data_IF_866753940582
#
_entry.id   IF_866753940582
#
_cell.length_a   1.000
_cell.length_b   1.000
_cell.length_c   1.000
_cell.angle_alpha   90.00
_cell.angle_beta   90.00
_cell.angle_gamma   90.00
#
_symmetry.space_group_name_H-M   'P 1'
#
loop_
_entity.id
_entity.type
_entity.pdbx_description
1 polymer ?
#
# COMPACT_ATOMS: atom_id res chain seq x y z
N UNK A 1 -34.06 -12.81 5.83
CA UNK A 1 -32.73 -12.98 6.65
C UNK A 1 -31.37 -12.72 5.29
N UNK A 2 -30.47 -11.97 6.14
CA UNK A 2 -29.66 -10.76 6.14
C UNK A 2 -28.40 -11.74 6.05
N UNK A 3 -27.73 -12.48 5.07
CA UNK A 3 -26.33 -13.36 5.29
C UNK A 3 -25.32 -12.36 5.88
N UNK A 4 -25.27 -12.59 6.90
CA UNK A 4 -23.76 -12.05 7.21
C UNK A 4 -22.78 -12.21 6.47
N UNK A 5 -21.80 -12.10 5.42
CA UNK A 5 -20.90 -12.29 4.99
C UNK A 5 -19.55 -12.05 5.53
N UNK A 6 -19.22 -13.68 6.46
CA UNK A 6 -18.01 -13.37 7.34
C UNK A 6 -16.95 -12.90 6.55
N UNK A 7 -16.05 -11.99 6.97
CA UNK A 7 -15.39 -11.67 5.59
C UNK A 7 -13.71 -12.88 6.13
N UNK A 8 -13.44 -13.17 4.73
CA UNK A 8 -12.53 -14.24 4.91
C UNK A 8 -11.26 -13.71 4.97
N UNK A 9 -10.16 -13.94 5.97
CA UNK A 9 -8.96 -13.78 6.30
C UNK A 9 -8.37 -14.79 5.31
N UNK A 10 -7.26 -14.35 4.49
CA UNK A 10 -6.34 -14.57 3.48
C UNK A 10 -5.03 -14.44 3.73
N UNK A 11 -4.23 -15.20 4.13
CA UNK A 11 -2.79 -15.01 5.00
C UNK A 11 -1.16 -15.17 4.07
N UNK A 12 -1.80 -16.57 2.89
CA UNK A 12 -0.82 -16.62 2.36
C UNK A 12 -0.84 -16.92 0.80
N UNK A 13 -0.34 -17.54 -0.06
CA UNK A 13 -0.20 -17.66 -1.37
C UNK A 13 -1.01 -18.89 -1.37
N UNK A 14 -0.68 -20.21 -0.58
CA UNK A 14 -1.63 -21.01 -1.00
C UNK A 14 -2.88 -20.90 -0.37
N UNK A 15 -3.45 -20.03 0.57
CA UNK A 15 -5.08 -19.94 1.05
C UNK A 15 -5.48 -19.13 0.13
N UNK A 16 -4.77 -18.43 -0.59
CA UNK A 16 -5.35 -17.95 -1.45
C UNK A 16 -5.52 -18.30 -3.22
N UNK A 17 -4.30 -19.28 -3.30
CA UNK A 17 -4.89 -20.30 -4.29
C UNK A 17 -6.43 -21.39 -4.04
N UNK A 18 -6.12 -21.74 -2.65
CA UNK A 18 -7.22 -22.54 -2.55
C UNK A 18 -8.70 -21.59 -2.57
N UNK A 19 -8.65 -20.42 -2.06
CA UNK A 19 -9.95 -19.68 -2.47
C UNK A 19 -10.38 -19.66 -3.41
N UNK A 20 -9.40 -18.78 -4.26
CA UNK A 20 -10.07 -18.33 -5.42
C UNK A 20 -9.83 -19.12 -6.59
N UNK A 21 -9.31 -20.26 -6.76
CA UNK A 21 -8.14 -21.19 -7.72
C UNK A 21 -8.88 -22.79 -7.57
N UNK A 22 -9.15 -23.29 -8.76
CA UNK A 22 -9.93 -25.05 -9.07
C UNK A 22 -8.26 -25.69 -8.59
N UNK A 23 -9.04 -26.22 -8.59
CA UNK A 23 -7.76 -27.37 -8.15
C UNK A 23 -6.32 -28.08 -8.67
N UNK A 24 -6.09 -27.59 -9.73
CA UNK A 24 -5.40 -28.13 -10.98
C UNK A 24 -4.19 -27.32 -11.23
N UNK A 25 -4.14 -26.38 -10.39
CA UNK A 25 -2.77 -25.27 -10.72
C UNK A 25 -1.78 -25.51 -9.75
N UNK A 26 -0.49 -25.67 -10.74
CA UNK A 26 0.74 -25.90 -9.77
C UNK A 26 1.22 -24.83 -10.48
N UNK A 27 1.64 -24.00 -10.09
CA UNK A 27 2.67 -22.51 -10.50
C UNK A 27 2.63 -21.98 -12.00
N UNK A 28 2.31 -20.89 -11.99
CA UNK A 28 2.93 -19.72 -13.16
C UNK A 28 4.00 -20.26 -13.74
N UNK A 29 5.09 -21.08 -12.99
CA UNK A 29 6.57 -21.32 -13.63
C UNK A 29 6.66 -22.95 -13.48
N UNK A 30 6.64 -23.52 -13.96
CA UNK A 30 6.74 -25.31 -14.14
C UNK A 30 7.97 -25.40 -13.39
N UNK A 31 9.06 -24.44 -13.86
CA UNK A 31 10.49 -24.39 -13.46
C UNK A 31 10.73 -23.60 -11.74
N UNK A 32 9.59 -23.13 -11.57
CA UNK A 32 9.57 -22.27 -9.91
C UNK A 32 9.26 -23.31 -8.87
N UNK A 33 8.40 -24.84 -9.11
CA UNK A 33 7.78 -25.92 -8.17
C UNK A 33 8.66 -26.45 -7.25
N UNK A 34 9.89 -26.28 -7.67
CA UNK A 34 11.31 -27.32 -6.44
C UNK A 34 12.28 -26.68 -5.70
N UNK A 35 12.02 -24.93 -6.03
CA UNK A 35 12.33 -24.27 -4.58
C UNK A 35 12.18 -24.08 -3.38
N UNK A 36 12.19 -24.36 -2.43
CA UNK A 36 11.94 -24.34 -1.27
C UNK A 36 12.40 -23.36 -1.31
N UNK A 37 11.61 -21.87 0.18
CA UNK A 37 12.31 -20.65 0.78
C UNK A 37 13.63 -21.06 1.23
N UNK A 38 14.50 -20.88 0.49
CA UNK A 38 15.64 -21.34 1.23
C UNK A 38 16.86 -20.12 2.39
N UNK A 39 16.43 -18.86 1.12
CA UNK A 39 16.47 -17.86 2.13
C UNK A 39 15.57 -16.83 2.69
N UNK A 40 15.03 -16.63 3.72
CA UNK A 40 14.30 -15.10 4.17
C UNK A 40 12.49 -15.43 4.46
N UNK A 41 12.05 -15.31 5.07
CA UNK A 41 10.99 -14.95 5.45
C UNK A 41 10.00 -14.07 4.22
N UNK A 42 9.19 -14.81 3.53
CA UNK A 42 8.36 -14.02 2.70
C UNK A 42 7.82 -14.33 1.23
N UNK A 43 7.35 -13.61 0.89
CA UNK A 43 6.45 -14.56 -0.99
C UNK A 43 6.79 -13.33 -1.84
N UNK A 44 6.88 -13.43 -2.60
CA UNK A 44 6.68 -12.66 -4.08
C UNK A 44 5.87 -13.82 -5.13
N UNK A 45 4.66 -13.09 -5.74
CA UNK A 45 3.65 -14.59 -6.15
C UNK A 45 3.25 -13.17 -7.97
N UNK A 46 3.85 -13.49 -8.67
CA UNK A 46 3.79 -12.82 -9.99
C UNK A 46 2.32 -13.56 -10.94
N UNK A 47 1.20 -13.53 -11.31
CA UNK A 47 0.52 -14.01 -12.09
C UNK A 47 -0.23 -13.00 -13.09
N UNK A 48 -0.32 -13.89 -15.06
CA UNK A 48 -1.18 -13.25 -15.62
C UNK A 48 -2.90 -13.39 -15.70
N UNK A 49 -3.75 -11.97 -15.18
CA UNK A 49 -4.81 -12.01 -15.01
C UNK A 49 -5.82 -12.87 -16.15
N UNK A 50 -5.18 -13.12 -17.24
CA UNK A 50 -5.79 -13.88 -18.22
C UNK A 50 -5.66 -15.27 -17.75
N UNK A 51 -4.60 -15.87 -17.19
CA UNK A 51 -4.45 -17.05 -16.84
C UNK A 51 -4.84 -17.22 -15.04
N UNK A 52 -5.29 -16.56 -14.44
CA UNK A 52 -6.05 -16.32 -13.10
C UNK A 52 -7.52 -16.56 -13.36
N UNK A 53 -7.94 -15.51 -14.81
CA UNK A 53 -9.50 -15.60 -15.04
C UNK A 53 -9.97 -17.21 -15.34
N UNK A 54 -8.79 -17.97 -16.08
CA UNK A 54 -9.20 -18.89 -16.78
C UNK A 54 -9.86 -20.34 -15.21
N UNK A 55 -8.46 -20.15 -14.21
CA UNK A 55 -8.71 -20.88 -13.47
C UNK A 55 -9.73 -20.10 -12.01
N UNK A 56 -10.06 -19.66 -12.13
CA UNK A 56 -10.98 -18.69 -11.17
C UNK A 56 -12.08 -19.20 -11.08
N UNK A 57 -12.42 -19.55 -9.37
CA UNK A 57 -13.48 -19.93 -8.80
C UNK A 57 -14.38 -18.58 -9.15
N UNK A 58 -15.63 -18.79 -9.42
CA UNK A 58 -16.67 -17.60 -9.09
C UNK A 58 -16.92 -17.41 -7.92
N UNK A 59 -15.88 -15.97 -6.97
CA UNK A 59 -15.70 -15.34 -5.47
C UNK A 59 -15.83 -14.02 -5.94
N UNK A 60 -17.03 -13.49 -6.99
CA UNK A 60 -17.43 -12.28 -7.57
C UNK A 60 -18.52 -11.94 -5.88
N UNK A 61 -17.94 -10.73 -5.43
CA UNK A 61 -19.02 -10.11 -4.13
C UNK A 61 -17.95 -10.44 -2.89
N UNK A 62 -17.24 -11.77 -3.05
CA UNK A 62 -16.55 -12.24 -1.67
C UNK A 62 -15.70 -11.23 -1.44
N UNK A 63 -15.80 -10.88 0.33
CA UNK A 63 -15.13 -10.06 0.35
C UNK A 63 -14.20 -10.71 1.35
N UNK A 64 -12.82 -10.27 1.02
CA UNK A 64 -11.60 -10.63 2.15
C UNK A 64 -10.64 -9.58 2.21
N UNK A 65 -9.69 -10.49 3.37
CA UNK A 65 -8.82 -9.55 3.85
C UNK A 65 -7.66 -10.03 3.85
N UNK A 66 -6.56 -9.89 2.90
CA UNK A 66 -5.21 -10.33 2.56
C UNK A 66 -3.95 -9.80 3.76
N UNK A 67 -3.39 -10.97 4.11
CA UNK A 67 -1.87 -10.32 5.29
C UNK A 67 -0.79 -10.41 4.42
N UNK A 68 -1.08 -10.06 3.24
CA UNK A 68 -0.20 -9.20 2.08
C UNK A 68 -0.51 -8.29 1.28
N UNK A 69 0.46 -7.40 0.44
CA UNK A 69 0.05 -6.68 -0.56
C UNK A 69 -0.05 -7.25 -1.80
N UNK A 70 -1.04 -6.13 -2.63
CA UNK A 70 -0.98 -6.70 -4.08
C UNK A 70 -0.91 -5.75 -5.22
N UNK A 71 -0.64 -5.62 -5.91
CA UNK A 71 -0.24 -4.63 -7.35
C UNK A 71 -0.73 -5.10 -7.97
N UNK A 72 -2.40 -4.76 -9.14
CA UNK A 72 -2.43 -5.64 -10.40
C UNK A 72 -2.53 -3.99 -11.11
N UNK A 73 -1.72 -4.26 -12.33
CA UNK A 73 -1.99 -4.02 -13.92
C UNK A 73 -2.74 -4.23 -14.86
N UNK A 74 -3.46 -3.19 -15.13
CA UNK A 74 -4.72 -3.77 -15.95
C UNK A 74 -4.21 -3.16 -17.47
N UNK A 75 -4.19 -4.03 -18.60
CA UNK A 75 -3.62 -3.92 -19.93
C UNK A 75 -5.00 -3.92 -20.42
N UNK A 76 -6.07 -4.84 -20.77
CA UNK A 76 -6.97 -4.78 -21.34
C UNK A 76 -8.10 -5.31 -20.63
N UNK A 77 -9.46 -4.87 -21.65
CA UNK A 77 -10.48 -5.39 -20.25
C UNK A 77 -10.65 -4.39 -18.81
N UNK A 78 -12.03 -4.28 -19.02
CA UNK A 78 -12.44 -3.64 -17.68
C UNK A 78 -12.81 -3.98 -16.07
N UNK A 79 -12.95 -3.72 -14.82
CA UNK A 79 -12.85 -4.66 -14.26
C UNK A 79 -13.84 -3.44 -12.70
N UNK A 80 -14.24 -4.50 -12.04
CA UNK A 80 -15.07 -3.40 -10.74
C UNK A 80 -14.83 -4.15 -9.36
N UNK A 81 -14.06 -3.30 -8.82
CA UNK A 81 -13.49 -3.69 -7.67
C UNK A 81 -13.89 -2.89 -6.43
N UNK A 82 -13.72 -3.60 -4.95
CA UNK A 82 -14.51 -2.68 -3.96
C UNK A 82 -12.79 -2.90 -3.34
N UNK A 83 -12.21 -2.09 -3.06
CA UNK A 83 -10.72 -1.66 -2.30
C UNK A 83 -11.33 -0.73 -0.90
N UNK A 84 -11.18 -1.29 0.54
CA UNK A 84 -11.75 -0.64 1.50
C UNK A 84 -13.00 -0.56 1.53
N UNK A 85 -13.61 0.56 1.78
CA UNK A 85 -15.43 0.96 1.69
C UNK A 85 -15.76 1.53 0.46
N UNK A 86 -15.03 1.65 -0.78
CA UNK A 86 -15.08 2.35 -1.95
C UNK A 86 -14.83 1.56 -3.10
N UNK A 87 -16.10 1.51 -4.26
CA UNK A 87 -15.90 0.76 -5.33
C UNK A 87 -15.06 1.41 -6.29
N UNK A 88 -14.71 0.72 -7.29
CA UNK A 88 -13.59 1.65 -8.18
C UNK A 88 -14.16 0.68 -9.48
N UNK A 89 -14.30 1.60 -10.59
CA UNK A 89 -13.78 0.66 -11.91
C UNK A 89 -12.36 0.92 -12.58
N UNK A 90 -11.76 0.10 -13.47
CA UNK A 90 -10.44 0.54 -13.85
C UNK A 90 -10.92 -0.22 -15.31
N UNK A 91 -10.20 0.33 -16.20
CA UNK A 91 -9.97 -0.10 -17.55
C UNK A 91 -8.54 0.11 -17.81
N UNK A 92 -8.38 -0.37 -19.09
CA UNK A 92 -6.95 -0.54 -19.37
C UNK A 92 -5.99 0.84 -19.05
N UNK A 93 -4.79 0.56 -18.68
CA UNK A 93 -3.77 1.76 -18.22
C UNK A 93 -3.75 2.05 -16.99
N UNK A 94 -4.93 1.11 -16.30
CA UNK A 94 -4.95 1.37 -14.68
C UNK A 94 -4.02 0.35 -13.93
N UNK A 95 -3.34 1.00 -13.37
CA UNK A 95 -2.60 0.14 -12.17
C UNK A 95 -3.33 1.03 -10.47
N UNK A 96 -3.35 -0.46 -9.66
CA UNK A 96 -4.38 -0.14 -8.17
C UNK A 96 -3.45 -1.12 -7.14
N UNK A 97 -3.61 -0.77 -5.40
CA UNK A 97 -2.92 -1.36 -5.03
C UNK A 97 -4.02 -2.04 -4.08
N UNK A 98 -3.45 -2.73 -3.33
CA UNK A 98 -4.21 -3.48 -2.17
C UNK A 98 -3.62 -3.31 -0.93
N UNK A 99 -2.98 -3.06 0.12
CA UNK A 99 -3.16 -3.06 0.92
C UNK A 99 -3.08 -4.28 2.09
N UNK A 100 -2.10 -4.60 2.83
CA UNK A 100 -2.49 -5.72 3.70
C UNK A 100 -3.33 -5.60 4.75
N UNK A 101 -4.12 -6.41 5.10
CA UNK A 101 -5.08 -6.18 5.98
C UNK A 101 -6.45 -5.38 5.20
N UNK A 102 -6.60 -4.44 4.21
CA UNK A 102 -7.70 -3.85 3.65
C UNK A 102 -8.92 -5.27 3.32
N UNK A 103 -9.50 -4.41 3.12
CA UNK A 103 -10.66 -5.01 2.79
C UNK A 103 -10.86 -5.08 1.00
N UNK A 104 -11.18 -6.54 0.38
CA UNK A 104 -10.92 -6.28 -0.82
C UNK A 104 -12.13 -7.26 -1.21
N UNK A 105 -12.93 -6.94 -2.60
CA UNK A 105 -13.64 -7.68 -3.25
C UNK A 105 -13.57 -7.71 -4.61
N UNK A 106 -13.21 -8.67 -5.69
CA UNK A 106 -13.52 -7.93 -6.71
C UNK A 106 -15.04 -8.29 -7.36
N UNK A 107 -15.70 -7.25 -7.83
CA UNK A 107 -17.40 -7.26 -7.72
C UNK A 107 -18.09 -8.07 -9.12
N UNK A 108 -16.68 -7.79 -10.52
CA UNK A 108 -17.24 -7.51 -11.97
C UNK A 108 -15.59 -7.85 -12.42
N UNK A 109 -15.28 -8.86 -13.69
CA UNK A 109 -14.26 -8.50 -14.39
C UNK A 109 -15.12 -8.87 -15.86
N UNK A 110 -14.68 -8.09 -16.73
CA UNK A 110 -14.80 -8.57 -18.60
C UNK A 110 -14.27 -9.80 -18.80
N UNK A 111 -14.72 -10.64 -19.76
CA UNK A 111 -14.35 -11.77 -20.56
C UNK A 111 -12.61 -11.38 -21.48
N UNK A 112 -12.29 -9.81 -21.58
CA UNK A 112 -11.25 -9.83 -22.32
C UNK A 112 -10.07 -9.33 -21.25
N UNK A 113 -10.72 -9.18 -20.02
CA UNK A 113 -9.33 -8.97 -19.09
C UNK A 113 -7.88 -9.70 -19.25
N UNK A 114 -7.09 -8.79 -19.46
CA UNK A 114 -5.54 -9.28 -19.25
C UNK A 114 -5.09 -8.20 -18.06
N UNK A 115 -3.62 -8.63 -17.87
CA UNK A 115 -2.65 -7.96 -17.11
C UNK A 115 -1.59 -8.95 -16.09
N UNK A 116 -1.49 -7.81 -14.98
CA UNK A 116 -0.19 -8.86 -14.60
C UNK A 116 -0.62 -8.23 -13.12
N UNK A 117 -1.09 -9.48 -12.09
CA UNK A 117 -1.43 -9.36 -10.64
C UNK A 117 0.40 -10.00 -9.82
N UNK A 118 0.45 -8.69 -8.71
CA UNK A 118 2.00 -9.21 -8.03
C UNK A 118 1.47 -9.15 -6.63
N UNK A 119 1.60 -10.21 -6.20
CA UNK A 119 1.37 -10.37 -4.57
C UNK A 119 2.86 -10.52 -3.97
N UNK A 120 3.13 -9.87 -2.89
CA UNK A 120 4.28 -9.78 -2.08
C UNK A 120 3.88 -9.56 -0.15
N UNK A 121 4.81 -9.88 0.82
CA UNK A 121 4.14 -9.85 1.90
C UNK A 121 5.30 -8.82 2.42
N UNK A 122 5.23 -8.00 3.63
CA UNK A 122 6.33 -6.87 3.72
C UNK A 122 7.34 -7.42 4.20
N UNK A 123 7.70 -8.99 4.57
CA UNK A 123 8.77 -9.46 5.08
C UNK A 123 10.07 -9.11 3.38
N UNK A 124 9.04 -9.77 2.39
CA UNK A 124 9.73 -9.89 1.40
C UNK A 124 10.52 -8.50 0.92
N UNK A 125 9.89 -7.35 1.19
CA UNK A 125 9.92 -6.04 0.71
C UNK A 125 11.17 -5.50 1.39
N UNK A 126 11.13 -6.21 3.00
CA UNK A 126 11.96 -5.33 3.81
C UNK A 126 13.82 -5.64 4.11
N UNK A 127 14.17 -6.61 3.13
CA UNK A 127 15.29 -6.90 3.16
C UNK A 127 15.88 -6.10 2.51
N UNK A 128 15.74 -5.71 1.96
CA UNK A 128 16.44 -4.61 0.93
C UNK A 128 17.31 -3.89 0.90
N UNK A 129 15.98 -2.67 1.81
CA UNK A 129 16.51 -1.19 2.08
C UNK A 129 17.03 -1.04 3.76
N UNK A 130 17.01 -1.06 4.26
CA UNK A 130 17.96 -1.04 5.55
C UNK A 130 17.19 0.40 6.16
N UNK A 131 16.84 1.23 5.99
CA UNK A 131 16.30 2.36 6.71
C UNK A 131 15.33 3.48 6.74
N UNK A 132 14.87 3.83 4.89
CA UNK A 132 14.32 4.39 4.30
C UNK A 132 12.73 4.60 3.66
N UNK A 133 12.36 3.35 3.42
CA UNK A 133 11.08 3.10 2.88
C UNK A 133 10.62 2.28 2.90
N UNK A 134 9.06 2.00 3.98
CA UNK A 134 8.04 1.50 4.31
C UNK A 134 7.01 1.58 3.24
N UNK A 135 6.49 0.44 3.03
CA UNK A 135 5.53 -0.17 2.37
C UNK A 135 4.36 1.21 2.67
N UNK A 136 4.39 1.50 3.90
CA UNK A 136 3.08 2.26 4.22
C UNK A 136 3.50 4.06 4.36
N UNK A 137 4.02 4.39 3.61
CA UNK A 137 4.84 5.52 3.00
C UNK A 137 4.06 5.49 1.41
N UNK A 138 4.03 4.76 0.95
CA UNK A 138 3.40 4.77 -0.19
C UNK A 138 2.26 5.06 -0.55
N UNK A 139 1.82 6.20 -1.38
CA UNK A 139 0.96 6.89 -0.65
C UNK A 139 -0.42 5.97 -1.25
N UNK A 140 -0.44 5.25 -2.81
CA UNK A 140 -1.23 4.39 -2.89
C UNK A 140 -1.51 2.80 -1.63
N UNK A 141 -0.19 2.80 -0.86
CA UNK A 141 -1.02 1.83 0.36
C UNK A 141 -1.75 2.46 1.65
N UNK A 142 -1.79 3.91 1.23
CA UNK A 142 -2.65 4.74 2.84
C UNK A 142 -4.38 4.34 2.27
N UNK A 143 -4.69 4.24 3.43
CA UNK A 143 -6.24 4.22 3.15
C UNK A 143 -7.16 4.58 2.92
N UNK A 144 -6.60 6.41 2.89
CA UNK A 144 -6.95 8.31 2.75
C UNK A 144 -6.79 8.09 1.65
N UNK A 145 -6.14 7.59 1.18
CA UNK A 145 -5.41 7.97 -0.46
C UNK A 145 -6.25 7.55 -1.75
N UNK A 146 -5.65 7.85 -2.77
CA UNK A 146 -6.31 6.44 -3.81
C UNK A 146 -5.51 5.28 -4.56
N UNK A 147 -6.17 4.58 -4.36
CA UNK A 147 -5.35 3.01 -4.47
C UNK A 147 -4.68 3.14 -5.43
N UNK A 148 -5.06 3.78 -6.67
CA UNK A 148 -4.41 3.57 -8.23
C UNK A 148 -3.73 4.78 -8.83
N UNK A 149 -3.08 4.65 -9.87
CA UNK A 149 -2.69 5.25 -10.71
C UNK A 149 -3.34 5.39 -12.18
N UNK A 150 -3.21 5.74 -12.97
CA UNK A 150 -3.54 5.79 -14.17
C UNK A 150 -2.30 6.06 -14.60
N UNK A 151 -1.76 5.45 -15.98
CA UNK A 151 -0.61 5.12 -16.97
C UNK A 151 -0.86 5.39 -18.07
N UNK A 152 0.18 6.40 -18.93
CA UNK A 152 0.36 6.11 -20.02
C UNK A 152 0.59 5.28 -20.86
N UNK A 153 0.12 4.59 -22.02
CA UNK A 153 0.98 3.79 -22.94
C UNK A 153 2.42 3.34 -22.72
N UNK A 154 3.01 4.63 -22.80
CA UNK A 154 4.61 4.01 -22.58
C UNK A 154 5.00 3.79 -21.11
N UNK A 155 4.16 4.45 -20.20
CA UNK A 155 4.46 4.05 -18.90
C UNK A 155 3.62 2.55 -18.21
N UNK A 156 2.95 1.89 -19.37
CA UNK A 156 2.51 0.57 -19.02
C UNK A 156 2.91 -0.19 -19.74
N UNK A 157 4.06 0.28 -21.08
CA UNK A 157 4.96 -0.57 -21.31
C UNK A 157 6.15 -0.87 -20.51
N UNK A 158 6.30 0.19 -20.12
CA UNK A 158 7.29 0.41 -18.90
C UNK A 158 7.45 -0.77 -18.23
N UNK A 159 5.97 -0.48 -17.12
CA UNK A 159 5.48 -1.55 -15.76
C UNK A 159 5.61 -2.69 -16.44
N UNK A 160 4.95 -3.19 -17.28
CA UNK A 160 4.78 -4.63 -18.30
C UNK A 160 6.20 -5.53 -18.69
N UNK A 161 7.06 -4.39 -18.89
CA UNK A 161 8.79 -4.78 -18.93
C UNK A 161 9.39 -5.28 -17.76
N UNK A 162 8.93 -4.27 -16.38
CA UNK A 162 9.40 -4.21 -15.17
C UNK A 162 8.97 -5.73 -14.42
N UNK A 163 7.55 -5.78 -14.76
CA UNK A 163 6.96 -6.98 -13.82
C UNK A 163 7.89 -8.42 -14.97
N UNK A 164 7.19 -8.40 -15.79
CA UNK A 164 8.43 -9.54 -16.81
C UNK A 164 10.03 -9.64 -16.42
N UNK A 165 10.57 -8.88 -16.68
CA UNK A 165 11.74 -9.25 -15.41
C UNK A 165 11.84 -9.73 -14.26
N UNK A 166 10.89 -9.13 -13.37
CA UNK A 166 10.92 -9.32 -12.26
C UNK A 166 10.76 -11.06 -12.37
N UNK A 167 9.53 -11.38 -12.94
CA UNK A 167 9.42 -13.00 -12.96
C UNK A 167 10.10 -13.88 -13.43
N UNK A 168 10.71 -13.52 -14.49
CA UNK A 168 12.05 -13.96 -15.22
C UNK A 168 13.07 -14.60 -13.92
N UNK A 169 13.82 -13.42 -13.18
CA UNK A 169 14.47 -13.28 -12.26
C UNK A 169 14.21 -14.24 -11.31
N UNK A 170 12.83 -14.29 -10.87
CA UNK A 170 12.02 -14.90 -10.00
C UNK A 170 12.43 -16.36 -10.27
N UNK A 171 11.91 -16.72 -11.14
CA UNK A 171 12.05 -18.10 -12.12
C UNK A 171 13.52 -18.83 -11.97
N UNK A 172 14.59 -18.40 -12.33
CA UNK A 172 15.83 -18.31 -12.29
C UNK A 172 16.61 -18.42 -10.87
N UNK A 173 16.25 -17.86 -10.16
CA UNK A 173 16.66 -17.46 -8.56
C UNK A 173 17.29 -19.19 -8.32
N UNK A 174 18.76 -18.91 -8.24
CA UNK A 174 19.22 -20.17 -7.52
C UNK A 174 20.28 -19.66 -6.31
N UNK A 175 20.51 -18.43 -5.81
CA UNK A 175 21.32 -17.81 -5.12
C UNK A 175 21.07 -16.64 -4.21
N UNK A 176 21.28 -16.38 -3.21
CA UNK A 176 21.22 -14.87 -2.46
C UNK A 176 21.01 -14.18 -3.01
N UNK A 177 21.76 -13.96 -4.01
CA UNK A 177 22.35 -12.31 -5.02
C UNK A 177 20.61 -12.03 -5.70
N UNK A 178 20.44 -13.78 -6.18
CA UNK A 178 19.52 -13.44 -6.89
C UNK A 178 18.45 -13.38 -6.44
N UNK A 179 17.95 -13.77 -5.37
CA UNK A 179 16.38 -13.32 -4.58
C UNK A 179 16.87 -11.86 -4.05
N UNK A 180 18.10 -11.54 -4.07
CA UNK A 180 18.40 -9.72 -3.87
C UNK A 180 17.96 -9.25 -5.21
N UNK A 181 18.35 -9.52 -5.55
CA UNK A 181 17.67 -8.66 -7.66
C UNK A 181 16.29 -8.81 -7.80
N UNK A 182 15.80 -10.20 -7.37
CA UNK A 182 14.26 -9.62 -7.51
C UNK A 182 14.00 -9.04 -6.07
N UNK A 183 14.11 -9.17 -5.57
CA UNK A 183 14.05 -7.77 -3.99
C UNK A 183 13.96 -6.44 -5.09
N UNK A 184 15.11 -5.97 -5.49
CA UNK A 184 15.13 -4.63 -6.43
C UNK A 184 14.53 -4.18 -7.40
N UNK A 185 13.81 -5.49 -7.84
CA UNK A 185 12.76 -5.12 -9.13
C UNK A 185 11.79 -4.69 -8.55
N UNK A 186 11.33 -5.67 -7.59
CA UNK A 186 10.11 -4.74 -6.42
C UNK A 186 10.05 -3.52 -6.24
N UNK A 187 11.11 -3.33 -5.82
CA UNK A 187 11.60 -1.75 -5.15
C UNK A 187 11.36 -0.68 -6.18
N UNK A 188 12.23 -1.08 -7.64
CA UNK A 188 11.88 -0.10 -8.87
C UNK A 188 10.39 0.02 -9.02
N UNK A 189 9.63 -1.08 -9.53
CA UNK A 189 8.50 -0.84 -9.65
C UNK A 189 7.62 -0.06 -8.40
N UNK A 190 7.90 -0.30 -7.32
CA UNK A 190 6.90 0.77 -6.44
C UNK A 190 7.28 1.96 -6.24
N UNK A 191 9.28 2.16 -6.74
CA UNK A 191 9.55 3.82 -6.73
C UNK A 191 8.83 4.33 -8.01
N UNK A 192 8.75 3.56 -9.18
CA UNK A 192 8.52 4.31 -10.39
C UNK A 192 6.92 4.62 -10.23
N UNK A 193 6.21 3.76 -9.19
CA UNK A 193 5.12 3.77 -9.64
C UNK A 193 4.38 5.15 -8.59
N UNK A 194 5.20 5.39 -7.73
CA UNK A 194 5.18 6.45 -6.62
C UNK A 194 5.74 7.77 -7.42
N UNK A 195 6.30 7.90 -8.37
CA UNK A 195 7.12 8.38 -9.16
C UNK A 195 5.92 9.23 -10.17
N UNK A 196 5.15 8.23 -10.65
CA UNK A 196 4.14 8.39 -11.95
C UNK A 196 2.48 8.91 -10.67
N UNK A 197 2.65 8.55 -9.40
CA UNK A 197 1.24 9.31 -8.90
C UNK A 197 1.40 10.66 -8.26
N UNK A 198 2.66 10.83 -7.94
CA UNK A 198 3.08 12.45 -7.68
C UNK A 198 2.45 12.95 -9.02
N UNK A 199 3.67 12.64 -10.07
CA UNK A 199 3.21 13.75 -11.39
C UNK A 199 1.54 13.31 -11.51
N UNK A 200 0.44 12.39 -11.11
CA UNK A 200 -0.42 12.28 -11.75
C UNK A 200 -1.26 13.58 -10.95
N UNK A 201 -1.15 13.58 -9.71
CA UNK A 201 -1.59 14.43 -8.57
C UNK A 201 -1.17 15.99 -8.64
N UNK A 202 0.05 15.94 -8.91
CA UNK A 202 0.33 17.37 -9.43
C UNK A 202 -0.21 18.27 -10.37
N UNK A 203 -0.79 17.23 -11.81
CA UNK A 203 -1.54 17.72 -12.63
C UNK A 203 -3.42 17.69 -12.41
N UNK A 204 -3.43 16.82 -11.42
CA UNK A 204 -4.90 16.68 -10.27
C UNK A 204 -4.82 18.68 -10.07
N UNK A 205 -3.86 18.52 -8.89
CA UNK A 205 -3.92 19.81 -8.24
C UNK A 205 -3.81 21.36 -9.12
N UNK A 206 -3.79 20.87 -9.90
CA UNK A 206 -3.19 22.40 -11.29
C UNK A 206 -4.90 22.73 -11.62
N UNK A 207 -5.69 21.37 -11.59
CA UNK A 207 -7.12 22.14 -11.81
C UNK A 207 -8.13 22.41 -10.78
N UNK A 208 -7.94 22.07 -9.56
CA UNK A 208 -8.53 22.59 -8.62
C UNK A 208 -8.37 23.71 -8.21
N UNK A 209 -9.71 24.48 -7.41
CA UNK A 209 -9.51 25.56 -6.74
C UNK A 209 -8.04 26.14 -5.87
N UNK A 210 -8.09 27.26 -5.87
CA UNK A 210 -6.80 27.47 -5.22
C UNK A 210 -6.71 26.97 -3.71
N UNK A 211 -8.19 27.30 -2.94
CA UNK A 211 -8.15 26.59 -1.42
C UNK A 211 -8.07 24.92 -1.88
N UNK A 212 -8.87 24.03 -2.43
CA UNK A 212 -8.35 22.58 -2.98
C UNK A 212 -7.12 22.80 -3.03
N UNK A 213 -6.33 23.47 -4.05
CA UNK A 213 -5.07 23.79 -3.84
C UNK A 213 -3.99 23.22 -3.06
N UNK A 214 -4.34 24.50 -2.26
CA UNK A 214 -3.56 25.00 -0.67
C UNK A 214 -3.72 23.42 0.22
N UNK A 215 -4.94 22.95 0.23
CA UNK A 215 -5.28 21.88 1.08
C UNK A 215 -4.41 20.58 0.51
N UNK A 216 -4.12 20.03 -0.82
CA UNK A 216 -3.58 19.31 -1.72
C UNK A 216 -1.94 19.37 -1.48
N UNK A 217 -1.42 20.32 -1.24
CA UNK A 217 -0.05 20.57 -1.41
C UNK A 217 0.58 20.64 0.73
N UNK A 218 -0.63 20.98 1.35
CA UNK A 218 -0.68 20.87 2.75
C UNK A 218 -0.54 19.77 3.16
N UNK A 219 -1.08 18.77 2.23
CA UNK A 219 -1.66 17.07 2.85
C UNK A 219 0.09 16.27 2.47
N UNK A 220 0.17 16.77 1.33
CA UNK A 220 1.66 16.73 0.59
C UNK A 220 3.00 16.91 1.22
N UNK A 221 2.89 18.17 2.05
CA UNK A 221 4.20 18.39 2.81
C UNK A 221 3.85 18.03 4.09
N UNK A 222 2.81 17.25 4.88
CA UNK A 222 2.62 16.73 5.89
C UNK A 222 3.30 15.12 5.66
N UNK A 223 3.28 14.66 4.84
CA UNK A 223 3.42 13.38 3.98
C UNK A 223 4.83 12.87 4.27
N UNK A 224 5.42 14.62 3.40
CA UNK A 224 6.62 14.87 3.48
C UNK A 224 7.41 15.32 4.54
N UNK A 225 7.36 15.78 5.34
CA UNK A 225 7.62 16.29 6.28
C UNK A 225 7.44 15.95 8.39
N UNK A 226 6.45 15.57 8.24
CA UNK A 226 6.02 15.04 9.63
C UNK A 226 7.17 14.43 10.51
N UNK A 227 8.10 14.29 9.99
CA UNK A 227 9.22 13.52 10.86
C UNK A 227 9.19 15.02 11.82
N UNK A 228 9.90 15.96 10.85
CA UNK A 228 10.93 17.19 11.01
C UNK A 228 9.98 18.21 11.50
N UNK A 229 8.61 18.05 10.92
CA UNK A 229 7.75 19.41 11.46
C UNK A 229 6.33 18.44 12.28
N UNK A 230 6.33 19.16 13.33
CA UNK A 230 4.88 18.77 14.02
C UNK A 230 3.72 20.09 14.61
N UNK A 231 4.46 20.87 13.45
CA UNK A 231 3.18 22.24 13.85
C UNK A 231 2.55 22.55 13.09
N UNK A 232 1.19 22.98 13.17
CA UNK A 232 0.79 23.67 11.72
C UNK A 232 1.19 24.92 11.44
N UNK A 233 2.15 25.69 12.53
CA UNK A 233 2.62 26.88 11.54
C UNK A 233 3.83 27.04 10.74
N UNK A 234 4.59 25.43 11.04
CA UNK A 234 5.37 24.84 10.42
C UNK A 234 5.13 24.55 8.61
N UNK A 235 4.07 24.06 8.93
CA UNK A 235 3.34 23.98 6.91
C UNK A 235 2.99 25.59 6.69
N UNK A 236 2.27 26.34 7.07
CA UNK A 236 1.62 27.15 7.08
C UNK A 236 2.95 27.87 6.28
N UNK A 237 4.25 28.30 6.81
CA UNK A 237 5.40 28.99 6.41
C UNK A 237 6.11 28.14 5.17
N UNK A 238 5.69 27.11 5.07
CA UNK A 238 6.20 26.16 3.83
C UNK A 238 5.79 26.76 2.84
N UNK A 239 4.01 26.81 2.69
CA UNK A 239 2.84 27.19 2.19
C UNK A 239 2.81 28.46 1.80
N UNK A 240 3.57 29.29 2.23
CA UNK A 240 3.74 31.19 2.86
C UNK A 240 1.88 31.48 2.79
N UNK A 241 1.60 30.83 3.79
CA UNK A 241 0.18 31.52 4.03
C UNK A 241 0.10 31.58 5.46
N UNK A 242 -1.03 32.81 6.06
CA UNK A 242 -1.14 32.57 7.96
C UNK A 242 -1.87 31.04 8.19
N UNK A 243 -1.08 30.51 8.96
CA UNK A 243 -1.45 29.66 10.12
C UNK A 243 -3.34 29.22 10.61
N UNK A 244 -3.82 30.21 10.88
CA UNK A 244 -5.13 30.60 10.74
C UNK A 244 -5.75 30.00 9.75
N UNK A 245 -5.66 31.00 8.79
CA UNK A 245 -5.81 30.91 7.36
C UNK A 245 -5.81 29.30 6.90
N UNK A 246 -5.02 28.60 7.11
CA UNK A 246 -4.33 27.53 6.75
C UNK A 246 -5.34 26.28 7.45
N UNK A 247 -5.43 26.53 8.42
CA UNK A 247 -5.97 25.53 9.52
C UNK A 247 -7.57 25.89 9.08
N UNK A 248 -8.34 26.98 9.21
CA UNK A 248 -9.48 27.41 7.81
C UNK A 248 -9.85 27.04 7.14
N UNK A 249 -9.14 26.81 5.65
CA UNK A 249 -9.49 26.01 4.61
C UNK A 249 -9.43 24.91 4.59
N UNK A 250 -8.42 24.13 5.61
CA UNK A 250 -8.23 22.65 5.67
C UNK A 250 -9.47 22.03 6.23
N UNK A 251 -10.47 22.74 7.30
CA UNK A 251 -11.14 22.36 8.05
C UNK A 251 -12.53 22.94 7.42
N UNK A 252 -12.50 23.93 6.51
CA UNK A 252 -13.63 23.93 5.83
C UNK A 252 -13.58 22.43 4.67
N UNK A 253 -12.88 22.45 3.72
CA UNK A 253 -13.23 21.78 2.92
C UNK A 253 -12.63 20.03 3.13
N UNK A 254 -11.81 19.37 4.47
CA UNK A 254 -11.92 18.37 4.83
C UNK A 254 -12.78 18.30 5.89
N UNK A 255 -13.50 18.81 6.62
CA UNK A 255 -13.77 18.40 7.72
C UNK A 255 -13.67 19.00 9.17
N UNK A 256 -11.80 18.39 9.13
CA UNK A 256 -10.59 18.64 10.53
C UNK A 256 -10.22 19.27 10.22
N UNK A 257 -9.11 19.87 11.42
CA UNK A 257 -8.32 20.89 11.54
C UNK A 257 -7.35 20.44 10.72
N UNK A 258 -6.19 21.66 10.53
CA UNK A 258 -5.10 21.08 10.19
C UNK A 258 -4.20 20.09 10.98
N UNK A 259 -4.04 20.28 12.09
CA UNK A 259 -3.26 19.55 12.94
C UNK A 259 -3.85 17.75 13.20
N UNK A 260 -5.26 17.68 12.84
CA UNK A 260 -5.40 16.17 12.51
C UNK A 260 -4.52 15.69 11.74
N UNK A 261 -4.67 16.14 10.36
CA UNK A 261 -3.71 15.07 9.66
C UNK A 261 -2.10 14.91 10.04
N UNK A 262 -1.30 15.99 10.91
CA UNK A 262 -0.09 15.84 11.30
C UNK A 262 -0.01 14.74 12.55
N UNK A 263 -0.68 14.73 13.22
CA UNK A 263 -1.11 13.98 13.94
C UNK A 263 -1.38 12.53 13.96
N UNK A 264 -2.75 12.33 12.86
CA UNK A 264 -2.45 10.90 12.14
C UNK A 264 -1.24 10.23 11.41
N UNK A 265 -0.51 11.09 10.85
CA UNK A 265 0.52 10.82 10.34
C UNK A 265 1.75 10.52 11.44
N UNK A 266 2.14 11.02 12.36
CA UNK A 266 2.73 10.42 13.39
C UNK A 266 2.09 8.97 14.29
N UNK A 267 0.91 8.98 14.08
CA UNK A 267 0.41 7.89 14.84
C UNK A 267 0.18 6.23 13.81
N UNK A 268 0.06 7.18 12.59
CA UNK A 268 0.71 6.20 11.67
C UNK A 268 1.87 5.10 11.27
N UNK A 269 2.68 6.51 11.63
CA UNK A 269 4.06 5.67 11.58
C UNK A 269 4.69 5.16 13.17
N UNK A 270 4.46 5.68 14.24
CA UNK A 270 4.31 4.93 15.50
C UNK A 270 3.96 3.30 15.69
N UNK A 271 2.65 3.55 14.98
CA UNK A 271 2.11 1.81 14.63
C UNK A 271 2.87 1.09 14.20
N UNK A 272 3.06 1.54 12.58
CA UNK A 272 4.07 1.08 12.08
C UNK A 272 5.36 0.55 12.46
N UNK A 273 5.87 1.19 13.28
CA UNK A 273 7.33 1.20 14.06
C UNK A 273 6.75 -0.46 15.37
N UNK A 274 5.85 0.20 16.15
CA UNK A 274 5.38 -1.19 16.93
C UNK A 274 5.65 -2.04 16.40
N UNK A 275 4.95 -2.62 15.63
CA UNK A 275 4.84 -3.95 15.21
C UNK A 275 5.53 -4.44 14.27
N UNK A 276 6.48 -3.51 13.16
CA UNK A 276 7.38 -4.20 12.70
C UNK A 276 8.54 -3.94 12.97
N UNK A 277 9.27 -3.80 14.40
CA UNK A 277 10.05 -3.36 14.84
C UNK A 277 10.78 -4.40 16.15
N UNK A 278 11.70 -4.95 16.53
CA UNK A 278 12.23 -4.77 17.61
C UNK A 278 12.08 -3.35 18.87
N UNK A 279 12.31 -2.10 18.51
CA UNK A 279 13.08 -1.07 19.18
C UNK A 279 12.17 -1.25 20.17
N UNK A 280 12.28 -0.03 21.00
CA UNK A 280 11.83 0.40 22.63
C UNK A 280 10.76 0.97 22.50
N UNK A 281 10.16 1.52 23.05
CA UNK A 281 8.87 2.57 23.13
C UNK A 281 9.65 3.66 23.05
N UNK A 282 10.67 3.74 24.13
CA UNK A 282 12.07 4.94 24.16
C UNK A 282 12.56 5.33 22.72
N UNK A 283 12.66 4.59 22.04
CA UNK A 283 14.04 4.58 21.13
C UNK A 283 12.48 5.07 19.79
N UNK A 284 11.42 4.34 19.82
CA UNK A 284 10.82 5.08 18.80
C UNK A 284 10.07 6.60 19.52
N UNK A 285 9.62 6.24 19.82
CA UNK A 285 9.36 7.90 21.31
C UNK A 285 10.19 9.13 20.44
N UNK A 286 11.91 8.44 20.68
CA UNK A 286 13.10 9.64 20.34
C UNK A 286 12.84 9.52 19.23
N UNK A 287 13.45 8.78 17.81
CA UNK A 287 13.09 8.51 16.35
C UNK A 287 11.99 9.85 16.12
N UNK A 288 10.59 9.38 16.47
CA UNK A 288 9.37 10.21 16.31
C UNK A 288 9.79 11.73 16.85
N UNK A 289 10.70 11.94 17.27
CA UNK A 289 11.30 13.62 17.70
C UNK A 289 10.05 13.79 19.18
N UNK A 290 9.84 12.91 19.77
CA UNK A 290 8.79 13.61 21.25
C UNK A 290 9.89 13.85 22.61
N UNK A 291 9.82 14.50 22.85
CA UNK A 291 10.53 15.15 23.88
C UNK A 291 11.14 14.62 25.01
N UNK A 292 9.74 13.37 25.36
CA UNK A 292 9.74 12.38 26.51
C UNK A 292 8.76 11.59 26.04
N UNK A 293 9.09 10.34 26.62
CA UNK A 293 8.51 9.07 26.27
C UNK A 293 6.99 8.78 27.07
N UNK A 294 6.75 9.85 28.17
CA UNK A 294 5.11 9.48 29.05
C UNK A 294 4.33 10.70 28.29
N UNK A 295 5.01 11.61 27.09
CA UNK A 295 4.36 12.75 26.30
C UNK A 295 3.58 11.51 25.18
N UNK A 296 4.88 11.04 24.30
CA UNK A 296 4.29 9.54 23.57
C UNK A 296 3.67 8.98 24.14
N UNK A 297 3.45 8.57 24.90
CA UNK A 297 2.39 7.53 25.51
C UNK A 297 1.56 7.87 25.31
N UNK A 298 1.05 8.98 26.40
CA UNK A 298 -0.25 9.81 26.49
C UNK A 298 -0.76 9.96 24.76
N UNK A 299 0.45 10.48 23.98
CA UNK A 299 -0.50 11.13 22.95
C UNK A 299 -1.31 9.79 22.63
N UNK A 300 -0.21 8.78 22.24
CA UNK A 300 -0.72 7.00 21.63
C UNK A 300 -1.71 6.89 22.00
N UNK A 301 -2.14 6.53 23.14
CA UNK A 301 -2.96 6.21 23.92
C UNK A 301 -4.38 6.77 23.74
N UNK A 302 -4.01 8.02 23.64
CA UNK A 302 -5.52 9.71 23.29
C UNK A 302 -5.80 9.20 21.99
N UNK A 303 -4.91 8.77 20.72
CA UNK A 303 -5.37 8.69 19.45
C UNK A 303 -5.86 7.02 19.06
N UNK A 304 -5.60 6.03 20.13
CA UNK A 304 -5.66 4.89 19.47
C UNK A 304 -6.43 4.04 20.21
N UNK A 305 -6.34 4.24 22.07
CA UNK A 305 -6.75 3.97 22.84
C UNK A 305 -6.48 2.71 23.71
N UNK A 306 -5.22 2.49 23.17
CA UNK A 306 -4.37 1.74 24.14
C UNK A 306 -2.89 2.29 24.10
N UNK A 307 -2.02 2.03 25.08
CA UNK A 307 -0.72 2.30 25.56
C UNK A 307 0.21 1.54 24.27
N UNK A 308 1.43 2.32 23.59
CA UNK A 308 2.26 1.19 23.13
C UNK A 308 2.33 0.20 22.98
N UNK A 309 2.62 -0.24 24.63
CA UNK A 309 3.44 -1.76 24.70
C UNK A 309 1.45 -2.59 24.41
N UNK A 310 0.34 -2.11 25.04
CA UNK A 310 -0.84 -3.44 24.56
C UNK A 310 -1.13 -3.05 23.23
N UNK A 311 -0.78 -1.92 22.65
CA UNK A 311 -1.15 -2.04 21.44
C UNK A 311 -0.18 -3.20 20.54
N UNK A 312 1.60 -2.90 20.58
CA UNK A 312 2.39 -3.52 19.96
C UNK A 312 1.75 -5.47 20.54
N UNK A 313 1.77 -5.58 21.88
CA UNK A 313 1.21 -7.09 22.41
C UNK A 313 0.46 -7.76 22.05
N UNK A 314 -0.96 -6.88 21.34
CA UNK A 314 -1.98 -7.06 20.08
C UNK A 314 -1.82 -7.43 19.07
N UNK A 315 -0.98 -6.94 18.28
CA UNK A 315 -0.41 -7.14 16.91
C UNK A 315 0.53 -7.37 16.66
N UNK A 316 1.66 -7.93 17.24
CA UNK A 316 2.80 -8.34 16.94
C UNK A 316 2.59 -9.91 17.90
N UNK A 317 2.66 -10.78 16.37
CA UNK A 317 2.62 -12.22 16.56
C UNK A 317 3.62 -12.96 16.77
#
# INVERSE_FOLDING_TARGET
MSRSSDIKEISNPQEFKEFYLNYAYHSFCEECNTIEYIYGSGFLEVIALEELKKIQKKTFGDRTRRKFYSIVLLTEGETEETIGYKKYRFGPGSMYFISENQLYATEKWDENVKGILCMFDADYFLLCIKHQIKLNQFPFFQTDQKPFIKLSDREVSMMEHLFWKLNSEKCQKSTFNDDLLVRMFLNIILLEAERIYHKVSADEIFNLSRQEQLVARFQMYVNQYFFDKKQVNEYAELLHVHPNYLNDVVKEITGYPASHFVQKQLIQEAKSRLIQTSDTVSMIATELQFTDDSYFGRFFKKQTGLTPLQYRKRHKH
#
